data_IF_888788106152
#
_entry.id   IF_888788106152
#
_cell.length_a   1.000
_cell.length_b   1.000
_cell.length_c   1.000
_cell.angle_alpha   90.00
_cell.angle_beta   90.00
_cell.angle_gamma   90.00
#
_symmetry.space_group_name_H-M   'P 1'
#
loop_
_entity.id
_entity.type
_entity.pdbx_description
1 polymer ?
#
# COMPACT_ATOMS: atom_id res chain seq x y z
N UNK A 1 -8.20 -2.34 -31.57
CA UNK A 1 -8.25 -2.57 -30.34
C UNK A 1 -7.09 -1.39 -29.91
N UNK A 2 -8.53 -0.03 -29.05
CA UNK A 2 -7.95 1.35 -28.37
C UNK A 2 -7.43 0.36 -26.88
N UNK A 3 -5.91 0.38 -26.61
CA UNK A 3 -5.02 0.13 -25.55
C UNK A 3 -5.62 1.41 -24.58
N UNK A 4 -5.91 2.74 -25.26
CA UNK A 4 -6.25 4.05 -24.41
C UNK A 4 -7.45 4.10 -24.78
N UNK A 5 -8.50 3.39 -24.47
CA UNK A 5 -9.62 3.84 -24.01
C UNK A 5 -9.88 4.50 -23.20
N UNK A 6 -11.33 5.84 -22.91
CA UNK A 6 -11.45 6.54 -22.15
C UNK A 6 -11.66 6.18 -20.45
N UNK A 7 -12.01 4.94 -21.30
CA UNK A 7 -12.51 3.82 -19.76
C UNK A 7 -11.03 3.59 -18.96
N UNK A 8 -10.52 3.08 -19.92
CA UNK A 8 -9.00 2.48 -19.02
C UNK A 8 -7.93 3.85 -18.29
N UNK A 9 -8.75 5.10 -18.96
CA UNK A 9 -7.92 6.12 -18.10
C UNK A 9 -8.74 6.31 -16.43
N UNK A 10 -10.12 6.36 -16.72
CA UNK A 10 -10.81 6.54 -15.84
C UNK A 10 -10.38 5.38 -14.25
N UNK A 11 -10.30 3.95 -14.94
CA UNK A 11 -9.65 2.91 -14.33
C UNK A 11 -8.52 3.27 -13.64
N UNK A 12 -7.49 3.88 -14.20
CA UNK A 12 -6.55 3.96 -13.74
C UNK A 12 -6.84 5.06 -12.91
N UNK A 13 -7.27 6.20 -12.90
CA UNK A 13 -7.63 7.76 -12.37
C UNK A 13 -8.55 7.38 -11.12
N UNK A 14 -9.30 6.97 -11.06
CA UNK A 14 -10.70 6.59 -10.18
C UNK A 14 -9.74 6.31 -8.67
N UNK A 15 -9.06 5.23 -8.59
CA UNK A 15 -8.06 5.09 -7.56
C UNK A 15 -7.50 5.83 -6.70
N UNK A 16 -6.79 6.45 -7.67
CA UNK A 16 -6.30 8.02 -7.47
C UNK A 16 -7.19 8.97 -6.39
N UNK A 17 -7.72 9.18 -7.12
CA UNK A 17 -9.10 10.61 -5.96
C UNK A 17 -10.40 10.26 -5.89
N UNK A 18 -11.44 9.38 -6.09
CA UNK A 18 -12.13 9.11 -5.45
C UNK A 18 -12.22 7.74 -4.93
N UNK A 19 -12.38 6.95 -5.61
CA UNK A 19 -12.06 5.48 -4.95
C UNK A 19 -11.18 5.04 -4.22
N UNK A 20 -10.11 5.70 -3.71
CA UNK A 20 -8.65 5.51 -2.58
C UNK A 20 -8.47 4.58 -1.82
N UNK A 21 -7.75 3.56 -1.84
CA UNK A 21 -8.25 2.04 -1.31
C UNK A 21 -8.05 2.22 0.49
N UNK A 22 -7.23 3.15 0.78
CA UNK A 22 -7.37 3.59 2.03
C UNK A 22 -7.96 4.44 2.48
N UNK A 23 -8.37 6.10 1.85
CA UNK A 23 -9.35 6.99 1.73
C UNK A 23 -10.72 6.84 2.04
N UNK A 24 -11.04 6.11 0.87
CA UNK A 24 -12.58 5.53 0.46
C UNK A 24 -13.01 4.55 0.71
N UNK A 25 -12.56 3.23 0.89
CA UNK A 25 -12.40 2.21 0.93
C UNK A 25 -11.74 1.36 2.74
N UNK A 26 -10.99 2.35 3.26
CA UNK A 26 -10.62 2.23 4.52
C UNK A 26 -9.83 0.95 4.28
N UNK A 27 -9.16 0.39 3.79
CA UNK A 27 -8.55 -0.73 3.62
C UNK A 27 -7.00 -0.74 3.40
N UNK A 28 -6.51 -1.82 4.57
CA UNK A 28 -4.75 -1.41 3.94
C UNK A 28 -4.45 -0.87 5.50
N UNK A 29 -5.14 -0.31 6.52
CA UNK A 29 -5.04 -0.28 7.34
C UNK A 29 -4.12 -0.78 8.15
N UNK A 30 -4.09 -2.56 8.66
CA UNK A 30 -3.18 -3.04 9.69
C UNK A 30 -1.79 -2.97 9.33
N UNK A 31 -1.11 -3.20 7.51
CA UNK A 31 0.03 -2.56 6.82
C UNK A 31 0.46 -1.35 7.12
N UNK A 32 -0.19 -0.35 6.69
CA UNK A 32 -0.06 0.66 7.29
C UNK A 32 0.62 1.23 8.73
N UNK A 33 0.05 0.56 9.64
CA UNK A 33 -0.08 0.67 10.94
C UNK A 33 1.39 0.23 11.46
N UNK A 34 1.60 -1.30 10.60
CA UNK A 34 3.03 -1.77 11.17
C UNK A 34 4.07 -1.29 10.63
N UNK A 35 3.98 -0.69 9.23
CA UNK A 35 5.25 -0.71 8.01
C UNK A 35 5.54 0.83 7.74
N UNK A 36 4.42 1.96 8.62
CA UNK A 36 4.88 3.28 8.57
C UNK A 36 5.99 3.75 9.83
N UNK A 37 6.60 3.22 10.33
CA UNK A 37 7.63 3.32 11.49
C UNK A 37 8.58 3.88 10.85
N UNK A 38 8.47 3.45 9.95
CA UNK A 38 9.83 3.90 9.24
C UNK A 38 9.98 4.11 7.52
N UNK A 39 10.39 5.36 7.29
CA UNK A 39 10.25 5.91 5.71
C UNK A 39 10.90 4.61 4.55
N UNK A 40 11.70 3.84 4.86
CA UNK A 40 12.77 3.08 3.78
C UNK A 40 11.55 1.99 3.53
N UNK A 41 11.50 1.18 4.93
CA UNK A 41 10.55 -0.13 4.42
C UNK A 41 9.34 0.45 3.96
N UNK A 42 8.57 1.64 4.35
CA UNK A 42 7.10 2.04 3.96
C UNK A 42 7.73 2.00 2.18
N UNK A 43 8.48 2.66 1.71
CA UNK A 43 8.59 2.87 0.33
C UNK A 43 8.68 1.99 -0.54
N UNK A 44 9.69 0.60 0.21
CA UNK A 44 9.93 -0.35 -0.66
C UNK A 44 8.58 -1.68 -0.43
N UNK A 45 7.45 -1.60 0.45
CA UNK A 45 6.67 -2.14 0.91
C UNK A 45 6.07 -1.71 -0.07
N UNK A 46 5.29 -0.37 -0.75
CA UNK A 46 4.05 0.23 -1.51
C UNK A 46 4.92 0.25 -2.67
N UNK A 47 5.78 -0.04 -3.01
CA UNK A 47 6.20 -0.60 -4.91
C UNK A 47 6.20 -2.22 -4.55
N UNK A 48 6.27 -3.15 -3.36
CA UNK A 48 6.13 -4.59 -3.46
C UNK A 48 4.85 -4.69 -4.21
N UNK A 49 3.81 -4.17 -3.13
CA UNK A 49 2.40 -4.51 -3.09
C UNK A 49 1.76 -3.80 -4.10
N UNK A 50 2.37 -2.68 -4.96
CA UNK A 50 1.80 -2.58 -6.22
C UNK A 50 2.03 -3.56 -7.44
N UNK A 51 3.60 -4.23 -7.31
CA UNK A 51 3.99 -5.29 -8.86
C UNK A 51 3.30 -6.52 -8.15
N UNK A 52 3.02 -6.49 -6.88
CA UNK A 52 2.14 -7.76 -6.31
C UNK A 52 0.76 -7.67 -6.73
N UNK A 53 0.01 -6.64 -6.67
CA UNK A 53 -1.18 -6.45 -7.11
C UNK A 53 -1.78 -6.47 -8.31
N UNK A 54 -0.58 -6.18 -9.00
CA UNK A 54 -0.67 -5.70 -10.59
C UNK A 54 -0.84 -7.46 -11.16
N UNK A 55 0.11 -8.16 -11.20
CA UNK A 55 0.03 -9.32 -11.69
C UNK A 55 -0.63 -10.53 -11.24
N UNK A 56 -1.17 -10.13 -9.72
CA UNK A 56 -1.78 -11.22 -9.07
C UNK A 56 -3.69 -10.87 -9.71
N UNK A 57 -3.58 -9.69 -9.65
CA UNK A 57 -5.08 -9.32 -10.68
C UNK A 57 -5.16 -9.71 -12.24
N UNK A 58 -3.92 -10.01 -13.06
CA UNK A 58 -3.92 -10.54 -14.43
C UNK A 58 -4.12 -11.97 -14.08
N UNK A 59 -3.36 -12.99 -13.05
CA UNK A 59 -3.32 -13.87 -13.17
C UNK A 59 -4.91 -14.65 -12.75
N UNK A 60 -5.39 -13.71 -11.65
CA UNK A 60 -6.57 -13.94 -11.08
C UNK A 60 -7.79 -13.90 -12.30
N UNK A 61 -7.46 -13.12 -12.75
CA UNK A 61 -8.69 -12.59 -14.20
C UNK A 61 -8.65 -13.76 -15.36
N UNK A 62 -7.03 -14.19 -15.38
CA UNK A 62 -7.03 -14.91 -16.37
C UNK A 62 -8.60 -16.85 -16.04
N UNK A 63 -7.52 -16.78 -14.57
CA UNK A 63 -7.99 -18.09 -13.98
C UNK A 63 -9.16 -18.08 -13.59
N UNK A 64 -10.41 -17.01 -13.36
CA UNK A 64 -11.37 -16.75 -13.49
C UNK A 64 -12.45 -17.87 -13.10
N UNK A 65 -12.35 -18.01 -14.87
CA UNK A 65 -13.57 -19.26 -15.52
C UNK A 65 -13.47 -20.81 -14.75
N UNK A 66 -12.23 -20.74 -13.63
CA UNK A 66 -12.34 -22.17 -13.72
C UNK A 66 -12.29 -22.19 -12.43
N UNK A 67 -12.22 -21.40 -11.77
CA UNK A 67 -12.37 -21.19 -10.18
C UNK A 67 -14.15 -21.65 -9.70
N UNK A 68 -14.10 -22.43 -8.53
CA UNK A 68 -15.83 -22.54 -7.99
C UNK A 68 -15.86 -21.32 -7.47
N UNK A 69 -17.09 -20.59 -6.68
CA UNK A 69 -17.21 -20.12 -6.03
C UNK A 69 -16.84 -20.29 -4.28
N UNK A 70 -16.96 -21.44 -4.25
CA UNK A 70 -16.59 -22.00 -2.74
C UNK A 70 -15.39 -21.93 -2.10
N UNK A 71 -14.18 -21.78 -2.97
CA UNK A 71 -12.79 -21.98 -2.84
C UNK A 71 -12.22 -20.62 -3.60
N UNK A 72 -12.54 -19.93 -3.81
CA UNK A 72 -12.14 -18.57 -4.82
C UNK A 72 -11.11 -18.14 -3.33
N UNK A 73 -11.73 -17.94 -2.37
CA UNK A 73 -10.55 -17.08 -1.38
C UNK A 73 -9.54 -18.05 -1.31
N UNK A 74 -9.36 -19.19 -1.07
CA UNK A 74 -7.78 -20.09 -1.20
C UNK A 74 -7.05 -19.43 -2.34
N UNK A 75 -7.52 -19.72 -3.18
CA UNK A 75 -6.78 -19.74 -4.62
C UNK A 75 -6.47 -18.83 -4.45
N UNK A 76 -6.92 -17.50 -4.50
CA UNK A 76 -6.58 -15.83 -4.27
C UNK A 76 -5.45 -16.26 -3.31
N UNK A 77 -5.42 -16.59 -2.33
CA UNK A 77 -4.24 -16.69 -1.54
C UNK A 77 -3.49 -17.84 -2.01
N UNK A 78 -3.57 -18.55 -2.06
CA UNK A 78 -2.38 -19.09 -2.99
C UNK A 78 -1.34 -19.04 -4.07
N UNK A 79 -2.35 -18.04 -4.83
CA UNK A 79 -1.59 -17.51 -5.86
C UNK A 79 -0.77 -16.13 -5.13
N UNK A 80 -1.20 -15.25 -4.63
CA UNK A 80 -1.01 -14.31 -3.63
C UNK A 80 0.58 -14.61 -2.80
N UNK A 81 0.67 -15.95 -2.51
CA UNK A 81 1.74 -16.46 -1.89
C UNK A 81 2.84 -16.62 -2.72
N UNK A 82 2.38 -17.16 -3.37
CA UNK A 82 3.47 -17.47 -4.66
C UNK A 82 4.52 -16.27 -5.06
N UNK A 83 3.72 -15.38 -5.46
CA UNK A 83 4.03 -13.99 -6.14
C UNK A 83 4.99 -13.64 -4.92
N UNK A 84 4.40 -13.69 -3.66
CA UNK A 84 4.97 -12.51 -2.64
C UNK A 84 6.45 -13.40 -2.58
N UNK A 85 6.42 -14.79 -2.74
CA UNK A 85 7.68 -15.79 -2.60
C UNK A 85 8.73 -15.52 -3.44
N UNK A 86 8.48 -15.00 -4.79
CA UNK A 86 9.09 -14.81 -5.60
C UNK A 86 9.51 -13.45 -5.74
N UNK A 87 8.87 -12.81 -5.54
CA UNK A 87 9.40 -11.35 -5.29
C UNK A 87 10.13 -11.17 -3.95
N UNK A 88 9.80 -11.94 -2.78
CA UNK A 88 10.96 -11.91 -1.54
C UNK A 88 12.49 -12.86 -2.13
N UNK A 89 12.56 -13.31 -2.81
CA UNK A 89 13.60 -14.39 -3.63
C UNK A 89 14.58 -13.35 -4.19
N UNK A 90 13.52 -12.81 -5.20
CA UNK A 90 14.53 -11.51 -6.00
C UNK A 90 14.86 -10.57 -4.92
N UNK A 91 13.83 -9.68 -4.41
CA UNK A 91 14.69 -9.02 -3.05
C UNK A 91 15.91 -9.42 -2.03
N UNK A 92 15.66 -10.26 -2.02
CA UNK A 92 16.65 -11.38 -1.06
C UNK A 92 18.34 -11.07 -1.99
N UNK A 93 17.83 -11.35 -3.41
CA UNK A 93 19.26 -11.10 -4.39
C UNK A 93 20.00 -10.19 -4.94
N UNK A 94 19.13 -9.13 -4.69
CA UNK A 94 19.83 -7.99 -4.94
C UNK A 94 19.97 -6.96 -3.59
N UNK A 95 19.00 -6.44 -2.93
CA UNK A 95 19.28 -5.75 -1.47
C UNK A 95 19.14 -6.46 -0.52
N UNK A 96 19.94 -7.32 0.15
CA UNK A 96 19.89 -7.87 1.45
C UNK A 96 19.53 -7.62 2.77
N UNK A 97 20.01 -6.05 3.28
CA UNK A 97 19.63 -5.25 4.11
C UNK A 97 18.13 -5.00 3.65
N UNK A 98 17.58 -4.31 3.12
CA UNK A 98 15.94 -4.57 2.67
C UNK A 98 15.34 -5.87 2.98
N UNK A 99 15.86 -6.73 1.98
CA UNK A 99 15.42 -7.92 2.76
C UNK A 99 15.21 -8.50 4.35
N UNK A 100 16.15 -8.35 5.02
CA UNK A 100 15.90 -8.53 5.97
C UNK A 100 15.00 -8.09 7.03
N UNK A 101 14.41 -7.01 6.51
CA UNK A 101 13.41 -6.03 7.25
C UNK A 101 12.31 -6.14 6.90
N UNK A 102 12.15 -6.51 5.11
CA UNK A 102 10.97 -7.02 5.00
C UNK A 102 10.32 -8.39 5.13
N UNK A 103 11.49 -9.12 5.77
CA UNK A 103 11.12 -11.07 6.23
C UNK A 103 10.27 -10.41 6.61
N UNK A 104 10.16 -9.93 7.95
CA UNK A 104 9.12 -9.81 8.89
C UNK A 104 7.23 -9.29 8.44
N UNK A 105 7.81 -8.24 7.25
CA UNK A 105 6.14 -7.63 6.54
C UNK A 105 5.75 -8.53 5.76
N UNK A 106 6.56 -9.76 4.95
CA UNK A 106 5.85 -10.92 4.18
C UNK A 106 4.98 -11.53 4.42
N UNK A 107 4.16 -11.64 5.35
CA UNK A 107 2.79 -12.46 6.00
C UNK A 107 1.68 -11.28 5.50
N UNK A 108 2.42 -10.03 5.97
CA UNK A 108 1.49 -8.69 5.77
C UNK A 108 1.01 -8.49 4.79
N UNK A 109 2.07 -8.59 3.88
CA UNK A 109 1.50 -8.49 2.29
C UNK A 109 0.86 -9.35 1.57
N UNK A 110 0.90 -10.91 2.66
CA UNK A 110 0.19 -12.04 2.20
C UNK A 110 -1.38 -11.65 1.91
N UNK A 111 -1.43 -11.47 3.70
CA UNK A 111 -2.32 -10.52 4.52
C UNK A 111 -3.60 -9.12 4.32
N UNK A 112 -2.76 -8.60 3.19
CA UNK A 112 -3.29 -7.30 2.68
C UNK A 112 -4.54 -6.86 2.12
N UNK A 113 -5.42 -6.39 3.12
CA UNK A 113 -6.91 -6.24 2.75
C UNK A 113 -7.13 -5.66 1.39
N UNK A 114 -6.27 -4.67 1.30
CA UNK A 114 -5.85 -4.13 -0.52
C UNK A 114 -6.28 -4.76 -1.54
N UNK A 115 -5.14 -5.81 -1.35
CA UNK A 115 -4.57 -7.06 -2.49
C UNK A 115 -6.40 -7.83 -2.40
N UNK A 116 -6.09 -8.38 -1.32
CA UNK A 116 -7.64 -9.58 -1.46
C UNK A 116 -9.20 -8.92 -1.79
N UNK A 117 -8.87 -7.28 -1.11
CA UNK A 117 -9.99 -6.65 -1.69
C UNK A 117 -10.48 -6.19 -3.29
N UNK A 118 -9.39 -6.04 -3.89
CA UNK A 118 -8.73 -5.82 -5.36
C UNK A 118 -8.94 -7.07 -6.22
N UNK A 119 -8.85 -7.90 -5.97
CA UNK A 119 -8.78 -9.72 -6.54
C UNK A 119 -10.07 -9.71 -6.47
N UNK A 120 -11.18 -9.39 -5.44
CA UNK A 120 -12.34 -10.08 -5.51
C UNK A 120 -13.45 -9.29 -6.24
N UNK A 121 -13.65 -7.68 -5.71
CA UNK A 121 -14.21 -6.92 -6.55
C UNK A 121 -14.07 -6.80 -7.87
N UNK A 122 -12.53 -6.86 -8.04
CA UNK A 122 -12.24 -6.10 -9.48
C UNK A 122 -12.00 -7.30 -10.42
N UNK A 123 -11.12 -8.23 -10.22
CA UNK A 123 -10.05 -8.61 -11.37
C UNK A 123 -11.37 -10.21 -11.64
N UNK A 124 -11.84 -10.77 -10.58
CA UNK A 124 -13.01 -11.82 -10.62
C UNK A 124 -13.96 -10.90 -12.02
N UNK A 125 -14.55 -9.82 -11.91
CA UNK A 125 -15.50 -9.49 -12.46
C UNK A 125 -14.85 -9.08 -14.15
N UNK A 126 -13.60 -8.80 -13.98
CA UNK A 126 -13.13 -7.91 -15.81
C UNK A 126 -12.13 -8.64 -16.27
N UNK A 127 -11.64 -8.51 -17.37
CA UNK A 127 -10.66 -8.29 -18.52
C UNK A 127 -9.39 -8.24 -17.91
N UNK A 128 -8.29 -9.30 -18.21
CA UNK A 128 -6.56 -9.01 -17.49
C UNK A 128 -6.11 -7.65 -18.15
N UNK A 129 -6.64 -6.76 -18.62
CA UNK A 129 -5.72 -5.48 -19.27
C UNK A 129 -6.23 -4.44 -18.43
N UNK A 130 -7.71 -4.11 -17.90
CA UNK A 130 -8.28 -3.15 -17.25
C UNK A 130 -7.92 -3.66 -15.52
N UNK A 131 -7.68 -5.15 -15.60
CA UNK A 131 -7.45 -5.57 -14.07
C UNK A 131 -6.16 -5.36 -13.44
N UNK A 132 -5.20 -5.32 -14.93
CA UNK A 132 -3.68 -4.88 -14.67
C UNK A 132 -3.55 -3.67 -13.84
N UNK A 133 -4.02 -2.00 -15.02
CA UNK A 133 -4.22 -0.86 -14.75
C UNK A 133 -5.02 -0.59 -13.41
N UNK A 134 -6.07 -1.76 -13.07
CA UNK A 134 -6.20 -1.37 -11.40
C UNK A 134 -5.94 -2.04 -10.34
N UNK A 135 -4.35 -2.64 -10.67
CA UNK A 135 -4.09 -2.77 -9.50
C UNK A 135 -2.98 -2.31 -9.47
N UNK A 136 -2.44 -1.44 -10.54
CA UNK A 136 -1.44 -0.19 -10.39
C UNK A 136 -1.88 0.86 -9.59
N UNK A 137 -3.12 1.53 -10.52
CA UNK A 137 -3.58 2.53 -9.97
C UNK A 137 -4.15 2.42 -8.45
N UNK A 138 -4.54 1.38 -7.99
CA UNK A 138 -4.63 0.83 -6.42
C UNK A 138 -3.47 0.93 -5.95
N UNK A 139 -2.41 -0.25 -6.29
CA UNK A 139 -1.11 -0.35 -5.54
C UNK A 139 -0.43 1.39 -5.43
N UNK A 140 -0.46 2.32 -6.39
CA UNK A 140 0.52 3.12 -6.28
C UNK A 140 -0.61 4.46 -5.45
N UNK A 141 -1.83 4.56 -5.28
CA UNK A 141 -2.54 5.44 -4.52
C UNK A 141 -2.10 4.69 -2.87
N UNK A 142 -2.23 3.67 -2.64
CA UNK A 142 -1.52 2.59 -1.31
C UNK A 142 -0.07 3.00 -0.67
N UNK A 143 0.87 3.02 -2.03
CA UNK A 143 2.13 3.63 -1.74
C UNK A 143 2.63 5.00 -1.28
N UNK A 144 1.51 5.84 -1.93
CA UNK A 144 1.52 7.59 -1.87
C UNK A 144 0.85 7.52 -0.33
N UNK A 145 0.08 7.05 0.25
CA UNK A 145 -0.17 7.17 1.50
C UNK A 145 0.58 6.71 2.86
N UNK A 146 0.87 5.46 2.77
CA UNK A 146 2.04 4.64 3.27
C UNK A 146 3.21 6.04 3.23
N UNK A 147 3.81 6.61 2.50
CA UNK A 147 4.83 7.29 2.15
C UNK A 147 4.64 8.74 3.01
N UNK A 148 3.55 9.41 2.76
CA UNK A 148 2.67 10.46 3.43
C UNK A 148 2.60 10.16 5.11
N UNK A 149 2.42 9.19 5.04
CA UNK A 149 2.11 8.71 6.78
C UNK A 149 3.32 8.44 7.88
N UNK A 150 4.75 7.56 6.59
CA UNK A 150 5.48 7.33 6.81
C UNK A 150 6.45 8.47 7.23
N UNK A 151 6.67 9.08 5.84
CA UNK A 151 7.21 10.90 6.49
C UNK A 151 7.02 11.76 7.08
N UNK A 152 5.90 11.64 8.15
CA UNK A 152 5.05 12.39 9.01
C UNK A 152 5.47 11.59 9.97
N UNK A 153 5.11 10.54 10.28
CA UNK A 153 5.75 9.63 11.44
C UNK A 153 7.20 9.49 11.77
N UNK A 154 7.62 9.26 11.15
CA UNK A 154 9.72 9.98 10.96
C UNK A 154 9.96 11.16 11.26
N UNK A 155 9.40 12.03 10.39
CA UNK A 155 9.65 13.32 10.91
C UNK A 155 9.35 14.10 12.26
N UNK A 156 8.42 13.68 12.73
CA UNK A 156 8.23 13.92 14.43
C UNK A 156 8.72 13.31 15.08
N UNK A 157 8.59 11.46 14.94
CA UNK A 157 9.27 10.79 15.87
C UNK A 157 10.31 10.62 16.03
N UNK A 158 11.45 11.05 15.26
CA UNK A 158 13.23 11.00 15.31
C UNK A 158 13.80 11.77 14.54
N UNK A 159 13.28 13.07 13.95
CA UNK A 159 13.75 14.50 13.61
C UNK A 159 14.50 14.04 12.19
N UNK A 160 14.50 12.80 11.64
CA UNK A 160 15.06 11.95 10.27
C UNK A 160 14.37 11.88 9.37
N UNK A 161 14.92 12.35 8.17
CA UNK A 161 13.90 11.45 7.09
C UNK A 161 15.11 10.51 5.90
N UNK A 162 14.36 9.22 5.74
CA UNK A 162 15.62 8.72 5.23
C UNK A 162 16.78 8.45 5.74
N UNK A 163 16.81 8.58 7.15
CA UNK A 163 18.03 8.17 8.01
C UNK A 163 18.95 9.51 7.79
N UNK A 164 19.04 10.65 7.17
CA UNK A 164 19.54 11.88 7.36
C UNK A 164 18.95 12.95 8.38
N UNK A 165 19.69 13.34 9.20
CA UNK A 165 18.90 14.18 10.70
C UNK A 165 18.50 15.55 9.60
N UNK A 166 17.27 15.89 9.65
CA UNK A 166 17.00 16.96 9.01
C UNK A 166 17.16 18.36 9.99
N UNK A 167 16.81 18.14 11.49
CA UNK A 167 16.88 19.06 12.61
C UNK A 167 17.65 19.17 13.01
N UNK A 168 18.48 20.97 12.60
CA UNK A 168 19.83 21.37 13.51
C UNK A 168 20.16 20.97 14.87
N UNK A 169 21.10 20.60 14.91
CA UNK A 169 21.25 20.69 16.59
C UNK A 169 20.76 21.87 17.63
N UNK A 170 20.74 23.11 16.83
CA UNK A 170 20.38 24.36 17.78
C UNK A 170 18.45 24.00 18.21
N UNK A 171 17.97 22.84 17.32
CA UNK A 171 16.21 22.73 17.70
C UNK A 171 16.35 21.69 19.20
N UNK A 172 17.76 20.63 19.15
CA UNK A 172 17.52 20.35 20.22
C UNK A 172 17.95 20.99 21.74
N UNK A 173 18.83 21.79 21.45
CA UNK A 173 19.09 23.01 22.48
C UNK A 173 17.95 23.94 22.94
N UNK A 174 17.11 23.99 21.81
CA UNK A 174 15.75 24.72 22.78
C UNK A 174 14.95 23.87 23.49
N UNK A 175 15.56 22.66 23.85
CA UNK A 175 14.55 21.69 24.31
C UNK A 175 13.64 20.44 23.85
N UNK A 176 13.56 20.47 22.37
CA UNK A 176 12.94 19.52 21.73
C UNK A 176 13.22 17.98 21.97
N UNK A 177 12.60 17.13 22.77
CA UNK A 177 12.99 15.74 22.72
C UNK A 177 11.90 15.22 21.82
N UNK A 178 12.51 14.34 21.32
CA UNK A 178 12.30 13.01 20.38
C UNK A 178 10.41 12.57 20.61
N UNK A 179 9.72 12.44 20.36
CA UNK A 179 8.47 12.05 20.73
C UNK A 179 8.54 10.51 20.52
N UNK A 180 9.24 9.97 21.45
CA UNK A 180 8.61 8.11 21.28
C UNK A 180 7.17 7.89 21.00
N UNK A 181 6.43 8.23 21.32
CA UNK A 181 4.69 7.88 21.40
C UNK A 181 4.49 7.90 19.72
N UNK A 182 4.90 8.75 18.80
CA UNK A 182 4.97 8.96 17.37
C UNK A 182 5.38 7.76 16.52
N UNK A 183 6.50 6.86 17.09
CA UNK A 183 6.41 5.81 16.46
C UNK A 183 5.87 4.57 16.78
N UNK A 184 4.83 4.80 17.97
CA UNK A 184 3.72 3.43 18.31
C UNK A 184 2.59 3.18 17.31
N UNK A 185 2.33 2.11 17.23
CA UNK A 185 0.99 1.58 16.26
C UNK A 185 -0.32 2.64 16.87
N UNK A 186 -0.29 3.37 17.75
CA UNK A 186 -1.80 3.67 17.91
C UNK A 186 -1.60 4.85 17.67
N UNK A 187 -0.46 6.11 17.38
CA UNK A 187 -0.25 7.36 17.11
C UNK A 187 -0.71 6.82 15.36
N UNK A 188 -0.05 6.29 14.61
CA UNK A 188 -0.24 6.24 13.12
C UNK A 188 -1.83 5.58 13.03
N UNK A 189 -2.33 5.27 13.84
CA UNK A 189 -4.03 5.28 13.63
C UNK A 189 -4.46 6.30 13.38
N UNK A 190 -4.29 7.70 14.40
CA UNK A 190 -4.49 8.88 14.65
C UNK A 190 -4.26 9.49 13.39
N UNK A 191 -3.34 9.49 13.47
CA UNK A 191 -2.61 10.17 12.12
C UNK A 191 -3.52 9.87 10.58
N UNK A 192 -3.21 8.38 10.02
CA UNK A 192 -4.03 7.78 9.20
C UNK A 192 -5.94 8.11 9.11
N UNK A 193 -6.73 8.35 10.68
CA UNK A 193 -8.10 8.80 10.90
C UNK A 193 -7.59 10.55 10.41
N UNK A 194 -6.78 11.03 10.97
CA UNK A 194 -6.92 12.57 10.84
C UNK A 194 -6.81 12.57 9.27
N UNK A 195 -5.67 11.99 8.61
CA UNK A 195 -6.22 12.21 6.60
C UNK A 195 -7.13 11.55 5.94
N UNK A 196 -7.78 10.23 6.65
CA UNK A 196 -9.52 10.41 6.04
C UNK A 196 -10.69 11.34 6.15
N UNK A 197 -10.17 11.73 7.24
CA UNK A 197 -10.52 12.94 7.89
C UNK A 197 -10.99 14.42 7.15
N UNK A 198 -9.73 14.59 6.65
CA UNK A 198 -9.51 15.54 5.95
C UNK A 198 -8.95 15.64 4.55
N UNK A 199 -9.33 14.49 4.16
CA UNK A 199 -9.84 14.02 3.14
C UNK A 199 -11.29 14.40 2.60
N UNK A 200 -11.91 13.61 3.46
CA UNK A 200 -13.29 13.67 3.51
C UNK A 200 -14.06 15.22 3.58
N UNK A 201 -13.64 15.60 4.14
CA UNK A 201 -13.93 17.34 4.56
C UNK A 201 -13.67 17.87 3.25
N UNK A 202 -12.40 17.87 2.53
CA UNK A 202 -12.02 18.79 1.27
C UNK A 202 -13.13 18.06 0.06
N UNK A 203 -13.18 16.78 -0.13
CA UNK A 203 -13.73 16.31 -1.45
C UNK A 203 -14.81 15.85 -1.22
N UNK A 204 -15.88 16.00 0.22
CA UNK A 204 -17.31 15.52 0.66
C UNK A 204 -18.43 16.92 0.31
N UNK A 205 -17.33 17.85 -0.23
CA UNK A 205 -18.06 19.03 0.60
C UNK A 205 -17.84 19.87 -0.91
N UNK A 206 -17.52 19.18 -1.81
CA UNK A 206 -18.08 19.97 -3.67
C UNK A 206 -19.74 18.87 -4.13
N UNK A 207 -19.70 17.93 -3.40
CA UNK A 207 -20.93 17.07 -3.74
C UNK A 207 -22.12 17.56 -2.52
#
# INVERSE_FOLDING_TARGET
MALFSKQNKEVFTNPLNLDHPILGQVLGICSALAVTAQLKPAIVMGLAVTVITAFANVIISVIRNTIPNRIRIVVQLVVVAALVTIVSQILKAFAYDVSVQLSVYVGLIITNCILMGRLEAFAMMNKPWPSFLDGVGNGLGYAMILVIVGAAREFFGRGSLLGFQILPQGFYNLGYVNNGMMTMPAMALILVGCVIWVHRAYFYKEK
#
